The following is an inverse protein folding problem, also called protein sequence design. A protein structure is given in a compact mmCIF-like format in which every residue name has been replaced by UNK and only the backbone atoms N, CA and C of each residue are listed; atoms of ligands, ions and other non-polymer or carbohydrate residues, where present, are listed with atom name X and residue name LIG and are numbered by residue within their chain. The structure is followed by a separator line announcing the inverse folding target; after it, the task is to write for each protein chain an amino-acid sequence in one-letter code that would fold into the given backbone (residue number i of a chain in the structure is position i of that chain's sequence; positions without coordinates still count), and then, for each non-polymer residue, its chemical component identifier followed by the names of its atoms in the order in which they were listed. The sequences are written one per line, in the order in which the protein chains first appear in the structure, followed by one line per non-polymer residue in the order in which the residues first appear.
data_IF_469540762228
#
_entry.id   IF_469540762228
#
_cell.length_a   1.000
_cell.length_b   1.000
_cell.length_c   1.000
_cell.angle_alpha   90.00
_cell.angle_beta   90.00
_cell.angle_gamma   90.00
#
_symmetry.space_group_name_H-M   'P 1'
#
loop_
_entity.id
_entity.type
_entity.pdbx_description
1 polymer ?
#
# COMPACT_ATOMS: atom_id res chain seq x y z
N UNK A 1 13.72 17.91 6.83
CA UNK A 1 12.18 16.78 6.72
C UNK A 1 12.19 15.81 5.64
N UNK A 2 11.99 16.50 4.40
CA UNK A 2 11.69 15.71 3.31
C UNK A 2 13.12 15.24 2.97
N UNK A 3 14.54 15.74 3.15
CA UNK A 3 15.83 14.89 3.04
C UNK A 3 15.67 13.55 3.95
N UNK A 4 15.06 13.81 5.06
CA UNK A 4 15.18 12.14 5.44
C UNK A 4 14.23 11.02 4.72
N UNK A 5 13.33 11.64 4.05
CA UNK A 5 11.97 10.44 3.95
C UNK A 5 12.58 10.91 2.35
N UNK A 6 13.30 11.63 1.88
CA UNK A 6 14.45 11.20 0.52
C UNK A 6 14.99 10.21 0.63
N UNK A 7 15.76 9.91 1.33
CA UNK A 7 16.75 8.76 1.76
C UNK A 7 16.20 7.60 1.98
N UNK A 8 15.21 7.20 2.68
CA UNK A 8 14.21 6.13 3.32
C UNK A 8 13.82 5.79 1.52
N UNK A 9 13.35 6.39 0.88
CA UNK A 9 12.51 6.72 -0.47
C UNK A 9 13.49 5.50 -1.47
N UNK A 10 14.89 6.41 -1.72
CA UNK A 10 15.77 5.74 -2.11
C UNK A 10 16.76 4.79 -2.42
N UNK A 11 16.47 4.30 -0.73
CA UNK A 11 16.77 2.80 -0.36
C UNK A 11 15.47 2.07 -0.76
N UNK A 12 14.49 1.90 -0.38
CA UNK A 12 13.48 1.48 -0.68
C UNK A 12 13.33 1.43 -2.34
N UNK A 13 13.99 2.02 -3.22
CA UNK A 13 13.77 2.21 -4.37
C UNK A 13 15.04 1.66 -5.18
N UNK A 14 16.05 1.37 -4.65
CA UNK A 14 17.43 0.66 -5.19
C UNK A 14 17.27 -1.10 -4.17
N UNK A 15 16.56 -0.75 -3.09
CA UNK A 15 16.25 -2.79 -3.04
C UNK A 15 14.90 -3.26 -4.27
N UNK A 16 15.31 -4.10 -4.60
CA UNK A 16 14.51 -5.09 -5.92
C UNK A 16 13.47 -5.86 -4.54
N UNK A 17 13.41 -6.43 -3.78
CA UNK A 17 12.67 -6.72 -2.50
C UNK A 17 11.88 -5.55 -2.37
N UNK A 18 12.18 -5.03 -2.05
CA UNK A 18 11.08 -3.82 -1.26
C UNK A 18 10.84 -3.15 -2.17
N UNK A 19 10.95 -2.92 -3.43
CA UNK A 19 10.42 -2.37 -4.95
C UNK A 19 9.41 -3.56 -4.98
N UNK A 20 9.56 -4.48 -5.12
CA UNK A 20 8.52 -5.35 -5.55
C UNK A 20 7.24 -4.85 -4.75
N UNK A 21 7.92 -5.71 -3.13
CA UNK A 21 6.69 -5.60 -2.45
C UNK A 21 5.90 -4.42 -2.08
N UNK A 22 5.88 -3.13 -2.27
CA UNK A 22 5.80 -2.13 -2.35
C UNK A 22 4.74 -2.16 -3.90
N UNK A 23 5.30 -2.21 -4.94
CA UNK A 23 4.33 -2.58 -5.94
C UNK A 23 3.37 -3.49 -5.63
N UNK A 24 3.26 -4.70 -5.15
CA UNK A 24 2.54 -5.52 -5.16
C UNK A 24 1.27 -4.85 -3.68
N UNK A 25 2.11 -4.15 -2.92
CA UNK A 25 1.02 -4.30 -1.94
C UNK A 25 0.06 -2.64 -2.55
N UNK A 26 0.36 -1.91 -3.30
CA UNK A 26 -0.82 -1.45 -4.12
C UNK A 26 -1.47 -1.76 -5.18
N UNK A 27 -0.86 -2.11 -5.96
CA UNK A 27 -1.47 -2.50 -7.61
C UNK A 27 -2.23 -4.15 -6.89
N UNK A 28 -2.06 -4.97 -5.96
CA UNK A 28 -2.92 -5.77 -5.68
C UNK A 28 -4.52 -5.64 -5.45
N UNK A 29 -4.60 -5.00 -4.37
CA UNK A 29 -5.62 -4.04 -3.59
C UNK A 29 -6.51 -3.90 -4.60
N UNK A 30 -5.88 -2.49 -5.64
CA UNK A 30 -6.47 -2.05 -6.70
C UNK A 30 -6.87 -2.71 -7.69
N UNK A 31 -6.28 -3.87 -8.17
CA UNK A 31 -6.51 -4.74 -9.14
C UNK A 31 -7.86 -5.74 -8.54
N UNK A 32 -8.01 -6.27 -7.36
CA UNK A 32 -9.40 -7.12 -6.86
C UNK A 32 -10.13 -6.02 -6.26
N UNK A 33 -10.23 -4.80 -6.39
CA UNK A 33 -11.26 -3.81 -6.61
C UNK A 33 -11.99 -3.55 -7.43
N UNK A 34 -11.03 -3.48 -8.79
CA UNK A 34 -11.46 -3.31 -10.14
C UNK A 34 -11.94 -4.65 -10.90
N UNK A 35 -11.64 -5.99 -10.35
CA UNK A 35 -12.86 -6.66 -11.27
C UNK A 35 -13.76 -7.34 -9.99
N UNK A 36 -13.68 -7.00 -8.64
CA UNK A 36 -15.14 -7.19 -8.14
C UNK A 36 -16.05 -5.97 -8.76
N UNK A 37 -15.76 -5.34 -9.69
CA UNK A 37 -16.52 -4.56 -9.59
C UNK A 37 -16.66 -5.11 -11.26
N UNK A 38 -16.22 -5.80 -12.20
CA UNK A 38 -16.52 -5.82 -13.25
C UNK A 38 -17.73 -7.51 -13.38
N UNK A 39 -18.53 -7.22 -14.46
CA UNK A 39 -19.17 -8.63 -14.61
C UNK A 39 -18.47 -9.93 -15.41
N UNK A 40 -17.99 -10.68 -14.11
CA UNK A 40 -17.30 -11.92 -14.56
C UNK A 40 -18.44 -12.96 -15.07
N UNK A 41 -18.37 -13.02 -16.45
CA UNK A 41 -19.33 -14.58 -16.83
C UNK A 41 -18.44 -15.62 -16.51
N UNK A 42 -18.83 -16.66 -15.57
CA UNK A 42 -18.06 -17.52 -15.38
C UNK A 42 -18.45 -18.44 -15.77
N UNK A 43 -18.16 -19.10 -17.52
CA UNK A 43 -18.05 -20.41 -17.96
C UNK A 43 -19.47 -19.97 -18.05
N UNK A 44 -20.37 -19.36 -18.60
CA UNK A 44 -21.52 -19.09 -18.82
C UNK A 44 -22.86 -19.85 -18.48
N UNK A 45 -22.32 -20.69 -16.63
CA UNK A 45 -23.40 -21.28 -16.08
C UNK A 45 -23.60 -20.37 -14.93
N UNK A 46 -23.01 -19.41 -14.29
CA UNK A 46 -23.74 -18.40 -13.96
C UNK A 46 -23.11 -16.81 -14.05
N UNK A 47 -23.40 -15.86 -13.82
CA UNK A 47 -23.29 -14.19 -13.96
C UNK A 47 -22.67 -13.61 -12.53
N UNK A 48 -21.60 -13.80 -11.98
CA UNK A 48 -21.13 -12.87 -10.54
C UNK A 48 -21.63 -11.57 -11.13
N UNK A 49 -22.46 -11.18 -10.70
CA UNK A 49 -22.68 -9.51 -10.93
C UNK A 49 -23.34 -9.33 -8.98
N UNK A 50 -21.82 -8.85 -8.58
CA UNK A 50 -21.75 -8.44 -7.14
C UNK A 50 -22.33 -7.15 -7.37
N UNK A 51 -22.27 -6.03 -8.45
CA UNK A 51 -22.89 -4.76 -8.51
C UNK A 51 -24.57 -5.19 -8.89
N UNK A 52 -25.46 -6.45 -9.22
CA UNK A 52 -26.84 -6.34 -8.87
C UNK A 52 -27.36 -6.49 -7.22
N UNK A 53 -26.09 -6.95 -6.76
CA UNK A 53 -26.50 -7.30 -5.46
C UNK A 53 -26.86 -6.12 -4.50
N UNK A 54 -26.50 -5.12 -5.12
CA UNK A 54 -26.32 -3.60 -4.31
C UNK A 54 -25.52 -3.54 -3.66
N UNK A 55 -23.97 -3.82 -3.83
CA UNK A 55 -22.82 -4.06 -2.85
C UNK A 55 -21.90 -3.00 -3.10
N UNK A 56 -22.10 -2.17 -4.23
CA UNK A 56 -21.52 -1.07 -4.54
C UNK A 56 -21.63 -0.13 -4.32
N UNK A 57 -23.29 -0.01 -4.12
CA UNK A 57 -23.68 1.54 -3.67
C UNK A 57 -23.25 1.51 -2.39
N UNK A 58 -23.54 3.54 -1.92
CA UNK A 58 -23.10 3.86 -1.37
C UNK A 58 -24.29 3.85 0.27
N UNK A 59 -23.82 3.33 1.02
CA UNK A 59 -22.54 3.58 1.94
C UNK A 59 -21.94 2.35 2.32
N UNK A 60 -22.24 1.35 1.54
CA UNK A 60 -21.62 -0.17 1.70
C UNK A 60 -20.51 -0.18 0.79
N UNK A 61 -20.55 0.27 -0.15
CA UNK A 61 -19.08 0.38 -0.74
C UNK A 61 -17.95 0.76 -0.38
N UNK A 62 -17.98 1.45 0.38
CA UNK A 62 -16.99 2.16 1.51
C UNK A 62 -16.23 0.62 2.89
N UNK A 63 -17.50 -0.07 2.96
CA UNK A 63 -16.92 -0.78 3.59
C UNK A 63 -16.42 -1.73 3.56
N UNK A 64 -17.02 -2.46 2.17
CA UNK A 64 -17.01 -4.06 1.49
C UNK A 64 -15.67 -3.31 0.76
N UNK A 65 -15.44 -2.44 0.48
CA UNK A 65 -13.99 -1.93 -0.43
C UNK A 65 -12.72 -2.16 0.73
N UNK A 66 -12.98 -1.39 1.38
CA UNK A 66 -12.03 -1.21 2.12
C UNK A 66 -11.81 -2.32 3.50
N UNK A 67 -12.44 -2.93 3.54
CA UNK A 67 -12.63 -4.58 4.70
C UNK A 67 -11.57 -5.72 3.42
N UNK A 68 -12.09 -5.32 2.29
CA UNK A 68 -11.22 -6.18 1.09
C UNK A 68 -9.45 -5.57 1.04
N UNK A 69 -9.52 -4.72 0.80
CA UNK A 69 -8.12 -3.65 0.51
C UNK A 69 -7.69 -3.81 2.07
N UNK A 70 -7.82 -3.98 3.29
CA UNK A 70 -7.23 -4.12 4.15
C UNK A 70 -6.31 -5.24 4.90
N UNK A 71 -6.79 -6.29 4.04
CA UNK A 71 -6.13 -7.36 4.26
C UNK A 71 -4.57 -7.91 3.45
N UNK A 72 -4.75 -6.68 2.09
CA UNK A 72 -3.21 -6.51 1.72
C UNK A 72 -2.10 -5.63 2.60
N UNK A 73 -3.21 -4.92 3.77
CA UNK A 73 -1.98 -4.22 4.34
C UNK A 73 -0.57 -5.36 5.03
N UNK A 74 -0.56 -6.32 4.98
CA UNK A 74 0.20 -7.26 5.65
C UNK A 74 1.62 -7.76 4.45
N UNK A 75 1.24 -6.77 2.83
CA UNK A 75 2.31 -6.87 2.18
C UNK A 75 3.73 -5.52 2.32
N UNK A 76 2.59 -4.52 3.04
CA UNK A 76 2.99 -3.19 3.33
C UNK A 76 3.94 -3.62 4.84
N UNK A 77 3.39 -4.26 5.62
CA UNK A 77 4.27 -4.28 6.86
C UNK A 77 5.94 -5.53 6.51
N UNK A 78 5.30 -5.77 5.61
CA UNK A 78 6.77 -7.19 5.38
C UNK A 78 7.72 -5.96 4.89
N UNK A 79 7.26 -4.89 3.98
CA UNK A 79 8.39 -3.62 3.44
C UNK A 79 8.84 -3.12 4.76
N UNK A 80 7.77 -2.61 5.68
CA UNK A 80 8.79 -1.99 7.07
C UNK A 80 9.58 -3.37 7.56
N UNK A 81 9.18 -4.22 8.08
CA UNK A 81 10.11 -5.00 8.68
C UNK A 81 11.40 -5.35 7.91
N UNK A 82 11.45 -5.31 6.50
CA UNK A 82 12.84 -5.00 5.40
C UNK A 82 13.29 -4.23 5.37
N UNK A 83 13.15 -3.14 5.78
CA UNK A 83 13.26 -1.65 6.09
C UNK A 83 14.52 -1.92 7.06
N UNK A 84 13.73 -2.53 7.98
CA UNK A 84 14.31 -1.83 9.51
C UNK A 84 15.47 -2.92 9.16
N UNK A 85 15.12 -4.37 8.83
CA UNK A 85 16.37 -5.59 8.78
C UNK A 85 17.10 -5.67 8.00
N UNK A 86 17.43 -4.24 6.56
CA UNK A 86 18.14 -4.33 6.12
C UNK A 86 19.46 -3.37 6.70
N UNK A 87 18.60 -2.54 7.32
CA UNK A 87 19.86 -1.51 8.28
C UNK A 87 20.12 -2.00 9.00
N UNK A 88 20.32 -3.26 9.81
CA UNK A 88 20.98 -4.13 10.70
C UNK A 88 21.83 -4.93 9.52
N UNK A 89 21.32 -5.75 8.99
CA UNK A 89 22.33 -6.58 8.00
C UNK A 89 23.36 -6.03 7.23
N UNK A 90 23.21 -4.56 6.74
CA UNK A 90 24.03 -3.92 6.09
C UNK A 90 24.77 -2.86 7.03
N UNK A 91 24.97 -2.91 8.32
CA UNK A 91 25.44 -2.35 8.96
C UNK A 91 25.07 -0.17 8.99
N UNK A 92 24.27 -0.17 7.85
CA UNK A 92 23.47 1.25 7.14
C UNK A 92 23.25 2.12 8.44
N UNK A 93 22.96 1.82 9.81
CA UNK A 93 22.62 2.37 11.18
C UNK A 93 24.22 3.60 11.58
N UNK A 94 25.25 2.74 11.64
CA UNK A 94 25.91 3.23 11.71
C UNK A 94 26.70 4.15 10.66
N UNK A 95 26.74 4.03 9.53
CA UNK A 95 27.01 4.77 8.12
C UNK A 95 26.16 6.10 8.79
N UNK A 96 24.66 5.98 8.85
CA UNK A 96 23.90 7.10 8.94
C UNK A 96 24.41 8.01 10.32
N UNK A 97 24.82 7.37 10.98
CA UNK A 97 25.44 8.16 12.53
C UNK A 97 26.61 9.13 11.96
N UNK A 98 27.48 8.15 11.27
CA UNK A 98 28.73 8.69 10.91
C UNK A 98 28.67 10.13 9.94
N UNK A 99 27.46 10.01 8.89
CA UNK A 99 27.02 11.10 8.42
C UNK A 99 26.39 11.95 9.32
N UNK A 100 26.67 11.74 10.17
CA UNK A 100 25.77 13.31 11.32
C UNK A 100 24.14 13.25 11.34
N UNK A 101 23.39 12.13 11.17
CA UNK A 101 22.36 11.50 11.63
C UNK A 101 21.87 11.38 12.77
N UNK A 102 21.50 11.85 13.69
CA UNK A 102 21.13 11.94 14.82
C UNK A 102 20.04 10.61 14.78
N UNK A 103 19.94 10.14 16.42
CA UNK A 103 19.49 8.74 16.69
C UNK A 103 17.47 9.15 16.40
N UNK A 104 17.50 10.16 16.60
CA UNK A 104 16.01 11.07 16.45
C UNK A 104 15.46 10.96 14.90
N UNK A 105 16.04 11.70 14.52
CA UNK A 105 16.55 11.65 12.77
C UNK A 105 16.12 10.47 12.21
N UNK A 106 16.62 9.37 12.37
CA UNK A 106 16.49 7.99 12.08
C UNK A 106 15.46 7.30 12.27
N UNK A 107 14.88 7.86 13.23
CA UNK A 107 13.45 7.05 14.04
C UNK A 107 12.13 7.79 12.80
N UNK A 108 12.53 9.04 13.28
CA UNK A 108 11.54 10.15 12.37
C UNK A 108 11.65 10.13 10.69
N UNK A 109 13.15 9.51 10.50
CA UNK A 109 12.71 8.90 8.71
C UNK A 109 11.83 7.55 8.35
N UNK A 110 11.87 6.55 9.60
CA UNK A 110 11.04 5.32 8.98
C UNK A 110 9.68 6.14 9.44
N UNK A 111 9.68 6.87 10.26
CA UNK A 111 7.61 6.96 10.81
C UNK A 111 7.33 7.82 9.54
N UNK A 112 8.07 9.15 8.59
CA UNK A 112 7.87 9.79 7.74
C UNK A 112 7.33 8.97 6.76
N UNK A 113 8.28 7.61 6.51
CA UNK A 113 8.14 6.89 5.16
C UNK A 113 7.03 5.62 5.09
N UNK A 114 6.24 5.51 6.83
CA UNK A 114 5.31 4.72 6.78
C UNK A 114 4.41 5.54 6.68
N UNK A 115 4.40 7.01 7.21
CA UNK A 115 2.93 7.47 6.93
C UNK A 115 2.78 7.83 5.80
N UNK A 116 3.58 8.38 5.12
CA UNK A 116 3.76 8.95 3.71
C UNK A 116 3.04 7.80 2.17
N UNK A 117 3.22 6.46 2.79
CA UNK A 117 2.96 4.90 2.23
C UNK A 117 1.30 5.20 2.70
N UNK A 118 1.65 4.80 3.76
CA UNK A 118 -0.71 5.21 4.50
C UNK A 118 -1.26 5.98 3.76
N UNK A 119 -0.55 7.34 3.81
CA UNK A 119 -1.74 8.63 2.54
C UNK A 119 -1.43 7.94 1.49
N UNK A 120 -0.83 7.73 1.00
CA UNK A 120 -0.94 7.61 -0.53
C UNK A 120 -1.76 5.90 -1.11
N UNK A 121 -1.84 5.42 -0.13
CA UNK A 121 -2.87 4.02 -0.03
C UNK A 121 -4.39 4.27 0.21
N UNK A 122 -4.35 4.93 1.50
CA UNK A 122 -5.50 6.11 1.98
C UNK A 122 -6.30 7.06 0.46
N UNK A 123 -5.57 7.32 -0.02
CA UNK A 123 -5.89 8.41 -1.39
C UNK A 123 -6.26 7.22 -2.51
N UNK A 124 -5.33 6.66 -2.90
CA UNK A 124 -5.79 5.85 -3.86
C UNK A 124 -6.55 4.35 -3.53
N UNK A 125 -7.10 3.89 -2.44
CA UNK A 125 -8.47 3.09 -2.14
C UNK A 125 -9.82 4.06 -2.17
N UNK A 126 -9.06 5.24 -1.77
CA UNK A 126 -10.56 6.26 -1.37
C UNK A 126 -11.22 6.79 -2.57
N UNK A 127 -9.84 7.02 -3.83
CA UNK A 127 -10.16 7.29 -5.01
C UNK A 127 -10.57 6.14 -5.98
N UNK A 128 -10.45 5.34 -6.38
CA UNK A 128 -10.75 3.65 -6.44
C UNK A 128 -12.28 3.35 -5.73
N UNK A 129 -12.28 3.53 -4.67
CA UNK A 129 -13.48 3.48 -4.01
C UNK A 129 -14.74 4.23 -4.29
N UNK A 130 -14.91 5.22 -4.69
CA UNK A 130 -15.36 6.80 -4.95
C UNK A 130 -15.88 6.48 -6.32
N UNK A 131 -15.04 6.14 -6.74
CA UNK A 131 -15.33 6.05 -8.50
C UNK A 131 -16.08 5.09 -8.97
N UNK A 132 -15.87 3.71 -8.15
CA UNK A 132 -16.52 2.59 -8.27
C UNK A 132 -18.21 2.84 -8.04
N UNK A 133 -17.92 3.10 -6.40
CA UNK A 133 -19.70 3.91 -6.03
C UNK A 133 -20.33 4.63 -6.84
N UNK A 134 -19.57 5.37 -7.72
CA UNK A 134 -20.42 6.77 -8.31
C UNK A 134 -20.95 6.08 -9.92
N UNK A 135 -20.53 5.24 -9.89
CA UNK A 135 -20.55 4.27 -11.28
C UNK A 135 -21.50 3.41 -11.51
N UNK A 136 -22.48 2.94 -10.20
CA UNK A 136 -22.70 1.72 -9.55
C UNK A 136 -24.10 2.65 -9.48
#
# INVERSE_FOLDING_TARGET
MLRLLQIELQKLWLNRTSKVLIFISFVLPFTVLVLSSIKINFFGFFTLELGELGIFNFPIVWHITTFFASQFKFFFAIVVVSMIGNEFSNKTIKQNLIDGLSKKEFILSKFYTIVFFSLAATILIGLATLLIGLYY
#
